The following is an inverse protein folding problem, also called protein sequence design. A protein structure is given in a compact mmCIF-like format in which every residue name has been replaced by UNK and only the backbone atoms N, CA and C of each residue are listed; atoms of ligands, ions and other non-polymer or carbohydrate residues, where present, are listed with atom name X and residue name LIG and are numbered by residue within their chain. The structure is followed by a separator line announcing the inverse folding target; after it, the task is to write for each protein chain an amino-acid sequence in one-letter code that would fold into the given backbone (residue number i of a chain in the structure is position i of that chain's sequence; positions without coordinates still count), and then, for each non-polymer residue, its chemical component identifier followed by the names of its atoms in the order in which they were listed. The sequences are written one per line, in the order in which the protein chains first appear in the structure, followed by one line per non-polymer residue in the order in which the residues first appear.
data_IF_694676460003
#
_entry.id   IF_694676460003
#
_cell.length_a   1.000
_cell.length_b   1.000
_cell.length_c   1.000
_cell.angle_alpha   90.00
_cell.angle_beta   90.00
_cell.angle_gamma   90.00
#
_symmetry.space_group_name_H-M   'P 1'
#
loop_
_entity.id
_entity.type
_entity.pdbx_description
1 polymer ?
#
# COMPACT_ATOMS: atom_id res chain seq x y z
N UNK A 1 17.43 16.05 -1.57
CA UNK A 1 17.93 15.23 -2.26
C UNK A 1 16.92 13.79 -2.12
N UNK A 2 17.09 13.62 -3.49
CA UNK A 2 15.45 12.74 -3.61
C UNK A 2 16.13 11.34 -3.60
N UNK A 3 15.72 10.50 -2.95
CA UNK A 3 15.53 9.13 -2.24
C UNK A 3 14.68 8.62 -3.42
N UNK A 4 14.93 7.90 -4.48
CA UNK A 4 13.67 6.66 -5.15
C UNK A 4 14.07 5.57 -4.42
N UNK A 5 12.72 5.26 -4.07
CA UNK A 5 12.13 4.28 -3.21
C UNK A 5 11.88 3.21 -4.20
N UNK A 6 13.17 2.21 -4.58
CA UNK A 6 13.11 0.84 -4.98
C UNK A 6 11.75 -0.24 -4.03
N UNK A 7 10.62 -0.22 -4.76
CA UNK A 7 9.62 -1.29 -4.30
C UNK A 7 10.44 -2.55 -5.50
N UNK A 8 10.24 -3.32 -5.62
CA UNK A 8 10.65 -4.32 -6.56
C UNK A 8 10.08 -3.70 -7.60
N UNK A 9 10.92 -2.90 -8.19
CA UNK A 9 10.70 -2.48 -9.71
C UNK A 9 9.66 -2.94 -10.70
N UNK A 10 8.75 -2.47 -11.54
CA UNK A 10 7.77 -3.45 -11.97
C UNK A 10 8.48 -4.01 -13.12
N UNK A 11 9.79 -3.50 -13.35
CA UNK A 11 11.09 -3.68 -14.02
C UNK A 11 10.92 -5.24 -13.74
N UNK A 12 11.48 -5.71 -12.65
CA UNK A 12 11.86 -6.78 -12.02
C UNK A 12 10.79 -7.50 -12.41
N UNK A 13 9.35 -7.32 -12.00
CA UNK A 13 8.49 -8.83 -12.12
C UNK A 13 8.05 -8.62 -13.28
N UNK A 14 8.35 -7.55 -14.47
CA UNK A 14 8.04 -8.19 -15.74
C UNK A 14 8.76 -9.34 -16.33
N UNK A 15 9.75 -9.18 -16.00
CA UNK A 15 10.80 -10.57 -16.38
C UNK A 15 10.46 -11.67 -15.63
N UNK A 16 8.70 -11.83 -14.89
CA UNK A 16 8.23 -13.19 -14.71
C UNK A 16 7.11 -13.39 -15.09
N UNK A 17 6.88 -14.63 -15.12
CA UNK A 17 5.88 -15.17 -15.83
C UNK A 17 4.62 -14.87 -14.66
N UNK A 18 3.31 -14.30 -15.56
CA UNK A 18 2.20 -13.81 -15.14
C UNK A 18 1.69 -14.57 -13.26
N UNK A 19 1.85 -15.69 -13.42
CA UNK A 19 1.54 -16.63 -12.52
C UNK A 19 2.55 -16.38 -11.19
N UNK A 20 3.92 -16.36 -11.68
CA UNK A 20 4.59 -16.30 -10.60
C UNK A 20 4.48 -14.33 -10.16
N UNK A 21 4.32 -13.28 -11.08
CA UNK A 21 4.02 -12.16 -10.68
C UNK A 21 2.92 -11.86 -9.69
N UNK A 22 1.95 -13.23 -9.71
CA UNK A 22 0.68 -12.80 -8.43
C UNK A 22 1.34 -13.68 -7.13
N UNK A 23 1.84 -14.65 -7.48
CA UNK A 23 2.14 -15.16 -5.74
C UNK A 23 3.64 -14.09 -5.34
N UNK A 24 4.26 -13.94 -6.05
CA UNK A 24 5.30 -12.61 -5.59
C UNK A 24 4.85 -11.35 -5.22
N UNK A 25 3.30 -10.84 -5.82
CA UNK A 25 2.59 -9.55 -5.68
C UNK A 25 2.08 -9.88 -4.20
N UNK A 26 1.41 -11.10 -4.13
CA UNK A 26 0.75 -11.86 -2.99
C UNK A 26 1.56 -11.43 -1.44
N UNK A 27 2.73 -11.96 -1.56
CA UNK A 27 4.35 -11.92 -0.85
C UNK A 27 4.68 -10.87 -0.19
N UNK A 28 4.73 -9.86 -1.35
CA UNK A 28 5.35 -8.60 -0.90
C UNK A 28 4.01 -7.88 -0.19
N UNK A 29 2.57 -8.47 -0.42
CA UNK A 29 1.91 -7.23 -0.08
C UNK A 29 1.00 -8.33 1.28
N UNK A 30 1.68 -9.05 1.88
CA UNK A 30 1.39 -10.23 2.76
C UNK A 30 0.94 -9.66 4.02
N UNK A 31 1.45 -8.69 4.50
CA UNK A 31 1.14 -7.64 5.34
C UNK A 31 -0.25 -7.00 5.56
N UNK A 32 -0.75 -6.54 4.28
CA UNK A 32 -2.32 -6.12 4.04
C UNK A 32 -3.08 -7.63 4.24
N UNK A 33 -2.86 -8.05 3.62
CA UNK A 33 -3.77 -9.14 3.14
C UNK A 33 -4.03 -10.33 4.41
N UNK A 34 -2.74 -10.47 5.38
CA UNK A 34 -2.83 -11.56 6.07
C UNK A 34 -3.67 -10.90 7.59
N UNK A 35 -3.26 -9.19 7.77
CA UNK A 35 -3.71 -8.68 8.84
C UNK A 35 -4.93 -7.78 8.72
N UNK A 36 -5.26 -7.39 7.81
CA UNK A 36 -6.73 -6.68 7.71
C UNK A 36 -7.67 -7.95 7.50
N UNK A 37 -8.81 -7.02 8.60
CA UNK A 37 -10.17 -7.90 8.30
C UNK A 37 -10.92 -8.05 7.00
N UNK A 38 -10.50 -6.74 6.12
CA UNK A 38 -11.46 -6.97 4.68
C UNK A 38 -11.30 -8.04 4.12
N UNK A 39 -9.70 -9.19 3.94
CA UNK A 39 -9.27 -10.02 3.22
C UNK A 39 -9.12 -11.26 3.60
N UNK A 40 -9.62 -11.41 5.37
CA UNK A 40 -9.65 -12.82 5.60
C UNK A 40 -10.65 -13.55 5.32
N UNK A 41 -12.35 -13.10 4.38
CA UNK A 41 -12.49 -14.16 3.85
C UNK A 41 -12.03 -14.45 1.98
N UNK A 42 -11.49 -13.53 1.28
CA UNK A 42 -10.51 -13.49 0.67
C UNK A 42 -10.01 -14.87 0.00
N UNK A 43 -10.32 -16.04 -1.09
CA UNK A 43 -9.77 -17.09 -1.26
C UNK A 43 -8.82 -16.40 -2.36
N UNK A 44 -7.36 -17.61 -2.63
CA UNK A 44 -6.29 -17.33 -2.45
C UNK A 44 -6.21 -16.76 -4.39
N UNK A 45 -7.30 -17.05 -5.17
CA UNK A 45 -7.62 -16.47 -6.38
C UNK A 45 -7.43 -15.05 -6.21
N UNK A 46 -8.48 -14.57 -5.64
CA UNK A 46 -9.13 -13.57 -5.17
C UNK A 46 -7.63 -12.33 -4.41
N UNK A 47 -6.79 -13.10 -4.03
CA UNK A 47 -5.50 -12.39 -2.99
C UNK A 47 -4.62 -12.13 -4.09
N UNK A 48 -4.49 -13.45 -5.28
CA UNK A 48 -3.71 -12.44 -6.23
C UNK A 48 -4.08 -12.01 -7.60
N UNK A 49 -5.79 -12.00 -8.13
CA UNK A 49 -5.80 -11.41 -9.01
C UNK A 49 -6.05 -9.56 -7.92
N UNK A 50 -5.78 -9.25 -6.97
CA UNK A 50 -5.81 -8.27 -6.30
C UNK A 50 -4.55 -7.73 -6.26
N UNK A 51 -3.64 -8.92 -6.05
CA UNK A 51 -1.99 -8.29 -5.65
C UNK A 51 -1.20 -7.65 -6.43
N UNK A 52 -1.57 -8.04 -7.62
CA UNK A 52 -1.08 -7.45 -9.17
C UNK A 52 -1.78 -6.28 -9.21
N UNK A 53 -2.39 -5.46 -8.36
CA UNK A 53 -2.83 -4.28 -8.77
C UNK A 53 -2.60 -3.05 -7.34
N UNK A 54 -1.86 -3.96 -6.48
CA UNK A 54 -1.58 -3.22 -5.35
C UNK A 54 -0.11 -2.67 -5.57
N UNK A 55 -0.32 -1.11 -5.28
CA UNK A 55 1.04 -0.68 -4.73
C UNK A 55 1.65 -0.37 -4.10
N UNK A 56 3.10 -0.39 -3.42
CA UNK A 56 3.45 0.27 -2.09
C UNK A 56 4.01 1.41 -2.07
N UNK A 57 3.39 2.48 -1.06
CA UNK A 57 3.82 3.53 -0.98
C UNK A 57 5.06 4.09 -0.15
N UNK A 58 6.21 4.32 0.13
CA UNK A 58 7.29 4.67 1.12
C UNK A 58 6.91 6.08 1.26
N UNK A 59 6.95 6.64 2.25
CA UNK A 59 6.94 7.98 2.28
C UNK A 59 8.22 8.32 3.46
N UNK A 60 8.57 9.58 3.72
CA UNK A 60 9.52 10.16 5.27
C UNK A 60 8.26 10.70 5.98
N UNK A 61 8.98 11.23 7.48
CA UNK A 61 8.30 11.73 8.27
C UNK A 61 8.53 13.41 7.74
N UNK A 62 6.96 13.83 7.72
CA UNK A 62 6.21 15.30 7.33
C UNK A 62 6.33 15.23 5.94
N UNK A 63 6.16 13.76 5.09
CA UNK A 63 5.80 13.98 3.95
C UNK A 63 4.21 13.96 4.03
N UNK A 64 3.78 14.94 3.07
CA UNK A 64 2.35 15.06 2.77
C UNK A 64 1.73 13.39 1.23
N UNK A 65 1.42 12.63 1.77
CA UNK A 65 0.54 11.70 0.58
C UNK A 65 -0.56 11.92 0.00
N UNK A 66 -1.59 12.89 0.67
CA UNK A 66 -2.87 13.72 -0.09
C UNK A 66 -2.61 15.27 0.63
N UNK A 67 -2.89 16.09 -0.45
CA UNK A 67 -3.31 17.61 -0.44
C UNK A 67 -4.83 17.78 -0.48
N UNK A 68 -5.03 19.08 1.01
CA UNK A 68 -6.18 19.31 0.20
C UNK A 68 -7.07 19.65 -0.67
N UNK A 69 -8.17 19.41 -0.82
CA UNK A 69 -9.18 19.59 -1.79
C UNK A 69 -8.48 18.55 -3.59
N UNK A 70 -7.83 17.76 -3.43
CA UNK A 70 -7.20 16.74 -4.32
C UNK A 70 -8.27 16.00 -4.39
N UNK A 71 -8.04 15.31 -5.91
CA UNK A 71 -9.07 13.52 -6.25
C UNK A 71 -8.23 12.99 -5.46
N UNK A 72 -8.90 11.75 -4.55
CA UNK A 72 -8.26 10.65 -4.01
C UNK A 72 -8.80 9.54 -4.74
N UNK A 73 -8.44 9.04 -5.68
CA UNK A 73 -8.41 7.98 -6.83
C UNK A 73 -7.78 6.90 -5.86
N UNK A 74 -7.20 6.88 -4.65
CA UNK A 74 -6.51 5.62 -4.11
C UNK A 74 -7.13 5.11 -2.75
N UNK A 75 -7.25 3.56 -2.92
CA UNK A 75 -7.83 3.30 -1.69
C UNK A 75 -6.35 2.79 -0.79
N UNK A 76 -5.78 3.53 0.80
CA UNK A 76 -4.50 3.15 1.26
C UNK A 76 -4.94 2.36 2.06
N UNK A 77 -4.11 1.28 2.66
CA UNK A 77 -3.31 0.48 4.03
C UNK A 77 -2.17 0.97 4.31
N UNK A 78 -2.64 1.08 5.72
CA UNK A 78 -1.22 1.11 6.70
C UNK A 78 -0.18 0.27 6.46
N UNK A 79 0.55 -0.24 6.16
CA UNK A 79 1.07 -1.33 6.39
C UNK A 79 2.47 -1.47 7.63
N UNK A 80 2.51 -0.26 7.91
CA UNK A 80 3.81 -0.07 8.96
C UNK A 80 3.70 1.56 8.97
N UNK A 81 3.91 1.57 10.24
CA UNK A 81 3.80 3.28 10.91
C UNK A 81 2.28 3.63 11.32
N UNK A 82 2.78 5.23 11.00
CA UNK A 82 1.23 5.94 11.79
C UNK A 82 1.42 6.82 11.30
N UNK A 83 0.35 7.95 10.06
CA UNK A 83 0.01 9.05 9.83
C UNK A 83 -0.90 10.30 10.52
N UNK A 84 -0.80 11.34 10.34
CA UNK A 84 -1.45 12.37 10.72
C UNK A 84 -2.83 12.99 9.56
N UNK A 85 -4.27 13.06 10.05
CA UNK A 85 -4.68 14.02 9.36
C UNK A 85 -4.78 15.14 9.69
N UNK A 86 -4.45 15.86 8.97
CA UNK A 86 -4.52 17.80 8.95
C UNK A 86 -5.32 18.27 8.78
N UNK A 87 -5.98 19.61 9.26
CA UNK A 87 -7.05 20.12 8.42
C UNK A 87 -6.63 21.33 9.26
N UNK A 88 -6.38 22.96 8.75
CA UNK A 88 -6.74 23.81 9.00
C UNK A 88 -5.11 23.97 9.86
N UNK A 89 -3.92 22.98 9.53
CA UNK A 89 -2.74 22.88 10.40
C UNK A 89 -3.01 22.34 12.05
N UNK A 90 -4.36 22.01 12.19
CA UNK A 90 -4.34 20.92 13.16
C UNK A 90 -4.77 19.67 12.79
N UNK A 91 -4.17 18.70 13.66
CA UNK A 91 -4.33 17.26 13.67
C UNK A 91 -5.85 16.65 13.78
N UNK A 92 -6.57 16.46 13.32
CA UNK A 92 -8.23 15.66 13.55
C UNK A 92 -8.55 14.23 13.12
N UNK A 93 -7.01 13.32 12.89
CA UNK A 93 -7.03 12.10 13.16
C UNK A 93 -6.10 11.79 13.34
N UNK A 94 -5.54 10.21 13.77
CA UNK A 94 -4.05 9.98 13.92
C UNK A 94 -4.78 8.39 13.18
N UNK A 95 -3.76 7.60 12.23
CA UNK A 95 -4.33 6.45 11.20
C UNK A 95 -2.92 5.90 11.33
N UNK A 96 -3.04 4.42 12.06
CA UNK A 96 -1.93 3.53 12.05
C UNK A 96 -2.82 2.27 11.41
N UNK A 97 -1.77 1.04 11.51
CA UNK A 97 -1.64 -0.06 11.45
C UNK A 97 -2.95 -0.98 11.88
N UNK A 98 -3.74 -1.73 11.25
CA UNK A 98 -5.01 -2.43 11.76
C UNK A 98 -3.83 -4.04 12.51
N UNK A 99 -4.20 -4.30 13.91
CA UNK A 99 -3.26 -5.20 14.73
C UNK A 99 -4.81 -6.07 14.81
#
# INVERSE_FOLDING_TARGET
MNFRFFTISEHVLNYCPKDMQADISVHLNRCVFNSHPAFRLASDGCRRSLAVHFQTLHTAPGDLIFHQGESVEYLCFIASGSLEVLQDDEVIALLGKVV
#
